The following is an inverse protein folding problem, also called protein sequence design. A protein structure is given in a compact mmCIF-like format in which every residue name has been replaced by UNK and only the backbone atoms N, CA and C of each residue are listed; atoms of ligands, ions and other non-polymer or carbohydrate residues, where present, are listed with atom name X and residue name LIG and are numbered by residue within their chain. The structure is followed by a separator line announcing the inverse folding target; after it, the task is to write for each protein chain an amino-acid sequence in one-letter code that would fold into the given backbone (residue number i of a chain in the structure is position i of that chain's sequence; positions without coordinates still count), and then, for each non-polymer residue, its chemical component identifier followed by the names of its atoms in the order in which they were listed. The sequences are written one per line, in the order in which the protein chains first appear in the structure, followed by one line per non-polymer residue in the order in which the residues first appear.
data_IF_216169064045
#
_entry.id   IF_216169064045
#
_cell.length_a   1.000
_cell.length_b   1.000
_cell.length_c   1.000
_cell.angle_alpha   90.00
_cell.angle_beta   90.00
_cell.angle_gamma   90.00
#
_symmetry.space_group_name_H-M   'P 1'
#
loop_
_entity.id
_entity.type
_entity.pdbx_description
1 polymer ?
#
# COMPACT_ATOMS: atom_id res chain seq x y z
N UNK A 1 35.53 -53.03 18.03
CA UNK A 1 34.46 -52.60 17.03
C UNK A 1 35.03 -51.38 16.32
N UNK A 2 35.11 -51.39 14.68
CA UNK A 2 35.41 -49.77 14.37
C UNK A 2 34.80 -48.99 14.33
N UNK A 3 35.09 -47.38 14.76
CA UNK A 3 34.02 -46.44 14.74
C UNK A 3 34.00 -46.02 12.97
N UNK A 4 32.92 -45.92 13.25
CA UNK A 4 32.22 -45.07 11.27
C UNK A 4 32.75 -43.76 11.59
N UNK A 5 33.84 -43.05 10.68
CA UNK A 5 33.56 -41.87 10.37
C UNK A 5 32.33 -40.92 10.08
N UNK A 6 31.82 -40.28 10.61
CA UNK A 6 30.66 -39.27 10.45
C UNK A 6 30.88 -38.21 9.21
N UNK A 7 30.12 -38.50 8.71
CA UNK A 7 30.07 -37.75 7.21
C UNK A 7 29.74 -36.65 7.43
N UNK A 8 30.02 -35.63 7.70
CA UNK A 8 29.33 -33.83 7.13
C UNK A 8 28.73 -33.90 6.42
N UNK A 9 27.10 -33.32 6.96
CA UNK A 9 26.19 -32.93 6.52
C UNK A 9 26.49 -31.58 5.84
N UNK A 10 26.37 -31.36 4.45
CA UNK A 10 26.45 -30.48 3.45
C UNK A 10 25.18 -29.46 3.74
N UNK A 11 25.89 -28.23 5.26
CA UNK A 11 25.16 -27.27 5.65
C UNK A 11 25.41 -25.96 4.59
N UNK A 12 24.28 -26.01 3.42
CA UNK A 12 23.63 -24.02 3.72
C UNK A 12 25.11 -23.44 2.81
N UNK A 13 25.55 -23.79 1.71
CA UNK A 13 26.23 -22.94 1.22
C UNK A 13 25.63 -21.62 0.42
N UNK A 14 24.08 -22.07 0.15
CA UNK A 14 23.52 -21.23 -0.74
C UNK A 14 22.72 -20.06 -0.16
N UNK A 15 22.47 -20.00 1.44
CA UNK A 15 22.38 -19.54 2.31
C UNK A 15 23.22 -17.45 2.09
N UNK A 16 24.29 -18.29 2.48
CA UNK A 16 25.68 -17.68 2.19
C UNK A 16 25.72 -16.39 1.08
N UNK A 17 25.19 -15.93 -0.29
CA UNK A 17 25.79 -15.40 -1.23
C UNK A 17 24.45 -14.11 -1.37
N UNK A 18 23.23 -14.70 -1.04
CA UNK A 18 21.87 -13.85 -0.93
C UNK A 18 22.17 -13.06 0.53
N UNK A 19 23.16 -13.13 1.22
CA UNK A 19 22.75 -12.16 2.62
C UNK A 19 24.27 -11.11 2.33
N UNK A 20 24.86 -11.21 1.34
CA UNK A 20 25.68 -9.90 0.59
C UNK A 20 25.25 -9.15 0.03
N UNK A 21 24.34 -8.95 0.06
CA UNK A 21 23.31 -7.86 -0.72
C UNK A 21 21.98 -7.30 0.34
N UNK A 22 22.51 -6.42 0.64
CA UNK A 22 22.21 -5.54 2.05
C UNK A 22 21.07 -5.58 1.97
N UNK A 23 20.20 -5.64 0.99
CA UNK A 23 18.41 -5.32 0.88
C UNK A 23 17.78 -6.33 1.37
N UNK A 24 18.34 -7.78 0.87
CA UNK A 24 17.81 -8.99 1.08
C UNK A 24 18.05 -9.53 2.62
N UNK A 25 19.37 -8.71 3.20
CA UNK A 25 19.90 -8.91 4.54
C UNK A 25 19.14 -8.85 5.67
N UNK A 26 18.36 -7.16 4.87
CA UNK A 26 17.16 -6.42 5.74
C UNK A 26 16.15 -7.40 6.09
N UNK A 27 15.40 -7.66 4.75
CA UNK A 27 14.07 -8.30 4.43
C UNK A 27 14.36 -9.37 5.01
N UNK A 28 15.09 -10.55 5.45
CA UNK A 28 15.30 -11.41 6.27
C UNK A 28 15.24 -11.08 7.39
N UNK A 29 15.83 -10.17 7.66
CA UNK A 29 15.65 -9.85 9.69
C UNK A 29 14.50 -9.13 9.70
N UNK A 30 13.68 -9.12 9.17
CA UNK A 30 12.54 -8.10 9.47
C UNK A 30 11.56 -9.18 9.43
N UNK A 31 11.39 -10.19 8.16
CA UNK A 31 10.95 -11.72 8.12
C UNK A 31 11.28 -12.43 9.02
N UNK A 32 12.36 -12.61 10.51
CA UNK A 32 12.70 -13.12 11.38
C UNK A 32 11.91 -12.22 12.76
N UNK A 33 12.24 -10.89 12.65
CA UNK A 33 11.30 -10.14 13.82
C UNK A 33 10.11 -10.17 14.16
N UNK A 34 9.46 -9.70 12.72
CA UNK A 34 8.05 -9.09 12.96
C UNK A 34 7.42 -10.51 12.14
N UNK A 35 7.84 -11.09 11.27
CA UNK A 35 7.27 -12.25 10.57
C UNK A 35 7.21 -12.33 9.24
N UNK A 36 7.45 -12.79 8.31
CA UNK A 36 6.93 -12.83 7.22
C UNK A 36 5.65 -12.22 6.30
N UNK A 37 4.59 -12.30 7.21
CA UNK A 37 3.03 -12.17 7.03
C UNK A 37 3.11 -10.77 7.02
N UNK A 38 3.54 -10.04 7.83
CA UNK A 38 3.60 -8.80 8.12
C UNK A 38 4.46 -8.15 7.14
N UNK A 39 5.44 -8.33 6.82
CA UNK A 39 6.66 -7.99 5.64
C UNK A 39 5.42 -8.10 4.42
N UNK A 40 5.07 -9.01 3.85
CA UNK A 40 4.17 -9.09 2.77
C UNK A 40 3.30 -8.12 3.12
N UNK A 41 2.22 -8.07 3.53
CA UNK A 41 1.26 -7.41 3.69
C UNK A 41 1.79 -5.77 3.30
N UNK A 42 3.03 -5.34 3.87
CA UNK A 42 3.30 -4.17 3.53
C UNK A 42 3.93 -3.98 2.55
N UNK A 43 4.15 -5.04 1.74
CA UNK A 43 4.67 -5.18 0.47
C UNK A 43 3.60 -4.61 -0.14
N UNK A 44 2.56 -5.71 -0.06
CA UNK A 44 1.29 -4.87 -1.10
C UNK A 44 0.79 -3.94 -0.77
N UNK A 45 0.54 -3.44 0.42
CA UNK A 45 -0.33 -2.36 0.91
C UNK A 45 0.10 -0.99 0.39
N UNK A 46 1.87 -0.94 1.16
CA UNK A 46 2.63 0.43 1.02
C UNK A 46 3.33 0.57 -0.41
N UNK A 47 3.51 -0.52 -0.48
CA UNK A 47 4.48 -0.71 -1.98
C UNK A 47 3.92 -0.48 -3.42
N UNK A 48 3.10 -1.11 -3.42
CA UNK A 48 1.47 -1.64 -4.52
C UNK A 48 0.30 -0.67 -4.49
N UNK A 49 -0.01 -0.64 -3.48
CA UNK A 49 -1.36 0.14 -3.54
C UNK A 49 -1.03 1.92 -3.41
N UNK A 50 -0.29 2.19 -2.39
CA UNK A 50 0.28 3.54 -2.13
C UNK A 50 1.64 3.43 -2.69
N UNK A 51 2.54 3.20 -3.06
CA UNK A 51 3.46 3.68 -3.72
C UNK A 51 3.20 3.68 -5.28
N UNK A 52 3.37 2.11 -6.01
CA UNK A 52 2.33 2.62 -7.74
C UNK A 52 1.26 2.90 -7.97
N UNK A 53 0.06 2.53 -7.41
CA UNK A 53 -1.07 2.53 -7.50
C UNK A 53 -1.45 4.30 -6.71
N UNK A 54 -1.15 4.48 -6.05
CA UNK A 54 -1.54 6.17 -5.65
C UNK A 54 -0.98 7.15 -6.43
N UNK A 55 0.28 6.40 -6.97
CA UNK A 55 0.62 7.81 -7.65
C UNK A 55 0.48 7.95 -9.21
N UNK A 56 0.35 6.66 -9.91
CA UNK A 56 -0.37 6.44 -10.84
C UNK A 56 -2.00 7.14 -10.90
N UNK A 57 -2.48 6.94 -9.54
CA UNK A 57 -3.84 7.77 -9.87
C UNK A 57 -3.92 9.21 -9.80
N UNK A 58 -2.98 9.77 -8.78
CA UNK A 58 -2.17 11.04 -9.01
C UNK A 58 -1.64 11.74 -10.22
N UNK A 59 -0.72 11.23 -11.18
CA UNK A 59 -0.75 11.31 -12.19
C UNK A 59 -1.37 11.18 -13.49
N UNK A 60 -2.12 10.21 -13.93
CA UNK A 60 -3.33 10.13 -14.33
C UNK A 60 -4.47 10.88 -14.06
N UNK A 61 -5.32 10.99 -13.38
CA UNK A 61 -6.33 12.24 -12.99
C UNK A 61 -6.79 13.29 -13.24
N UNK A 62 -5.55 14.11 -13.81
CA UNK A 62 -5.33 15.21 -14.85
C UNK A 62 -5.52 15.19 -16.18
N UNK A 63 -4.99 14.05 -16.99
CA UNK A 63 -5.24 13.69 -17.79
C UNK A 63 -6.86 13.14 -18.66
N UNK A 64 -7.17 12.57 -17.30
CA UNK A 64 -8.28 11.87 -17.22
C UNK A 64 -9.82 12.66 -17.36
N UNK A 65 -9.13 14.22 -16.78
CA UNK A 65 -10.69 15.23 -17.11
C UNK A 65 -10.24 15.77 -18.48
N UNK A 66 -8.80 15.98 -18.48
CA UNK A 66 -8.80 16.40 -20.02
C UNK A 66 -9.15 16.15 -21.12
N UNK A 67 -9.17 14.30 -21.56
CA UNK A 67 -9.68 13.65 -22.21
C UNK A 67 -10.94 14.37 -22.19
N UNK A 68 -11.92 14.57 -20.97
CA UNK A 68 -13.59 15.02 -21.12
C UNK A 68 -13.31 16.52 -21.56
N UNK A 69 -12.72 17.27 -22.30
CA UNK A 69 -12.64 18.74 -22.46
C UNK A 69 -13.16 19.50 -21.25
N UNK A 70 -12.61 19.50 -20.01
CA UNK A 70 -12.90 19.41 -18.78
C UNK A 70 -12.04 21.47 -18.73
N UNK A 71 -12.44 22.45 -17.87
CA UNK A 71 -11.87 23.23 -17.92
C UNK A 71 -10.92 22.95 -16.99
N UNK A 72 -9.45 23.97 -17.13
CA UNK A 72 -8.19 23.88 -16.38
C UNK A 72 -8.70 24.17 -15.03
N UNK A 73 -9.64 25.21 -14.76
CA UNK A 73 -9.68 25.46 -12.74
C UNK A 73 -10.54 24.23 -12.60
N UNK A 74 -11.86 23.81 -13.13
CA UNK A 74 -12.39 22.47 -12.66
C UNK A 74 -11.58 21.59 -12.76
N UNK A 75 -10.86 21.23 -13.35
CA UNK A 75 -9.60 20.14 -12.94
C UNK A 75 -8.86 20.31 -12.01
N UNK A 76 -8.62 20.80 -11.44
CA UNK A 76 -7.70 21.64 -9.97
C UNK A 76 -8.78 21.19 -8.81
N UNK A 77 -10.03 22.06 -9.25
CA UNK A 77 -11.42 21.71 -7.97
C UNK A 77 -11.32 19.58 -8.03
N UNK A 78 -11.57 19.42 -9.54
CA UNK A 78 -11.88 18.13 -9.08
C UNK A 78 -10.37 16.80 -8.31
N UNK A 79 -9.41 17.36 -8.97
CA UNK A 79 -8.36 16.97 -8.31
C UNK A 79 -8.37 16.75 -6.63
N UNK A 80 -9.10 18.10 -6.49
CA UNK A 80 -8.64 18.72 -4.94
C UNK A 80 -9.88 17.92 -4.02
N UNK A 81 -10.78 17.67 -5.34
CA UNK A 81 -11.74 16.64 -4.18
C UNK A 81 -11.40 15.16 -4.04
N UNK A 82 -10.64 14.72 -4.93
CA UNK A 82 -10.14 13.24 -5.24
C UNK A 82 -9.11 12.91 -4.36
N UNK A 83 -8.07 13.99 -3.73
CA UNK A 83 -6.97 14.37 -3.04
C UNK A 83 -7.84 14.29 -1.12
N UNK A 84 -9.48 14.57 -0.89
CA UNK A 84 -9.92 14.54 0.08
C UNK A 84 -9.56 13.69 1.02
N UNK A 85 -9.55 12.44 0.91
CA UNK A 85 -9.72 11.10 1.67
C UNK A 85 -8.21 10.95 2.65
N UNK A 86 -7.15 11.68 1.78
CA UNK A 86 -5.72 11.84 3.07
C UNK A 86 -6.43 12.65 3.94
N UNK A 87 -7.09 13.26 4.13
CA UNK A 87 -7.48 14.40 5.29
C UNK A 87 -8.52 13.93 6.38
N UNK A 88 -9.39 12.68 6.01
CA UNK A 88 -10.11 11.95 6.50
C UNK A 88 -9.64 10.94 7.22
N UNK A 89 -8.13 10.69 6.95
CA UNK A 89 -7.34 9.38 7.67
C UNK A 89 -7.73 9.83 9.36
N UNK A 90 -7.50 10.64 9.76
CA UNK A 90 -7.90 10.83 11.54
C UNK A 90 -9.45 10.17 11.70
N UNK A 91 -10.03 10.60 10.91
CA UNK A 91 -11.72 9.78 10.80
C UNK A 91 -11.93 8.46 11.15
N UNK A 92 -11.00 7.86 9.78
CA UNK A 92 -11.05 6.47 9.88
C UNK A 92 -10.29 5.43 10.76
N UNK A 93 -9.47 6.26 11.43
CA UNK A 93 -8.79 5.98 12.47
C UNK A 93 -9.53 5.27 13.84
N UNK A 94 -10.59 6.63 13.93
CA UNK A 94 -11.00 6.56 15.08
C UNK A 94 -12.10 5.34 15.06
N UNK A 95 -12.85 5.43 13.71
CA UNK A 95 -13.93 4.84 13.24
C UNK A 95 -13.33 3.26 13.62
N UNK A 96 -12.56 2.75 13.22
CA UNK A 96 -11.89 1.20 12.97
C UNK A 96 -11.29 1.03 14.12
N UNK A 97 -10.65 1.96 15.28
CA UNK A 97 -10.21 1.01 16.43
C UNK A 97 -11.57 1.55 17.25
N UNK A 98 -12.23 2.45 17.13
CA UNK A 98 -14.03 2.04 17.92
C UNK A 98 -14.54 1.29 18.03
N UNK A 99 -14.89 0.66 16.79
CA UNK A 99 -15.94 -0.31 16.10
C UNK A 99 -15.15 -1.25 15.26
N UNK A 100 -15.30 -2.60 16.38
CA UNK A 100 -14.79 -3.33 15.41
C UNK A 100 -16.11 -3.83 15.03
N UNK A 101 -16.13 -5.18 13.75
CA UNK A 101 -16.50 -5.25 13.11
C UNK A 101 -16.49 -7.14 12.69
N UNK A 102 -17.39 -7.86 13.34
CA UNK A 102 -16.82 -9.42 13.65
C UNK A 102 -15.99 -9.55 14.08
N UNK A 103 -15.64 -8.72 15.18
CA UNK A 103 -14.72 -8.96 16.22
C UNK A 103 -13.33 -8.54 15.42
N UNK A 104 -13.62 -8.31 14.40
CA UNK A 104 -11.95 -7.58 13.90
C UNK A 104 -11.85 -6.10 13.83
N UNK A 105 -10.63 -5.61 14.06
CA UNK A 105 -10.61 -3.98 13.97
C UNK A 105 -10.15 -3.23 12.66
N UNK A 106 -9.53 -4.53 11.93
CA UNK A 106 -9.14 -3.58 10.76
C UNK A 106 -9.37 -4.57 9.44
N UNK A 107 -9.37 -5.58 9.59
CA UNK A 107 -9.56 -6.33 8.21
C UNK A 107 -10.87 -6.17 7.58
N UNK A 108 -11.92 -6.25 8.19
CA UNK A 108 -13.26 -5.70 7.90
C UNK A 108 -13.29 -4.50 7.37
N UNK A 109 -12.62 -3.26 7.97
CA UNK A 109 -12.39 -1.94 7.23
C UNK A 109 -11.54 -2.04 5.65
N UNK A 110 -10.52 -2.97 5.52
CA UNK A 110 -9.74 -2.91 4.74
C UNK A 110 -10.64 -3.94 3.38
N UNK A 111 -11.60 -4.53 3.85
CA UNK A 111 -12.46 -4.69 2.57
C UNK A 111 -13.22 -4.13 2.00
N UNK A 112 -14.06 -3.88 3.09
CA UNK A 112 -14.51 -2.62 3.30
C UNK A 112 -13.90 -1.70 1.80
N UNK A 113 -13.30 -0.66 2.28
CA UNK A 113 -12.61 -0.25 1.10
C UNK A 113 -11.85 -0.41 0.00
N UNK A 114 -11.57 -1.94 -0.21
CA UNK A 114 -11.55 -2.49 -1.50
C UNK A 114 -12.51 -2.79 -2.51
N UNK A 115 -13.80 -3.28 -1.66
CA UNK A 115 -14.70 -3.25 -2.25
C UNK A 115 -15.57 -1.51 -3.15
N UNK A 116 -14.98 -0.89 -2.19
CA UNK A 116 -15.45 0.68 -2.94
C UNK A 116 -14.83 1.24 -3.60
N UNK A 117 -13.12 1.08 -3.86
CA UNK A 117 -12.06 1.21 -4.57
C UNK A 117 -12.63 0.27 -6.09
N UNK A 118 -12.81 -0.66 -6.01
CA UNK A 118 -12.85 -1.30 -7.15
C UNK A 118 -14.18 -0.55 -7.70
N UNK A 119 -15.59 -0.60 -7.26
CA UNK A 119 -16.52 -0.28 -7.59
C UNK A 119 -16.22 1.04 -8.23
N UNK A 120 -15.50 1.86 -7.75
CA UNK A 120 -14.94 3.39 -8.02
C UNK A 120 -14.40 3.23 -9.31
N UNK A 121 -13.10 2.37 -9.32
CA UNK A 121 -12.54 1.94 -10.56
C UNK A 121 -13.69 1.73 -12.24
N UNK A 122 -14.24 0.44 -11.67
CA UNK A 122 -15.36 0.21 -12.59
C UNK A 122 -16.22 1.78 -12.86
N UNK A 123 -16.54 1.95 -12.32
CA UNK A 123 -17.21 3.15 -12.36
C UNK A 123 -16.34 3.88 -13.51
N UNK A 124 -15.60 4.56 -12.98
CA UNK A 124 -14.51 5.50 -13.94
C UNK A 124 -14.13 5.15 -15.20
N UNK A 125 -13.67 3.70 -15.38
CA UNK A 125 -13.84 2.75 -17.05
C UNK A 125 -14.60 2.85 -17.51
N UNK A 126 -15.88 3.12 -17.04
CA UNK A 126 -17.07 2.46 -17.80
C UNK A 126 -18.28 3.99 -18.21
N UNK A 127 -17.39 5.10 -18.47
CA UNK A 127 -17.58 6.39 -18.33
C UNK A 127 -17.04 6.41 -19.89
N UNK A 128 -17.89 7.23 -20.68
CA UNK A 128 -17.55 8.09 -21.67
C UNK A 128 -16.74 9.31 -21.00
N UNK A 129 -15.74 9.64 -22.11
CA UNK A 129 -14.67 10.78 -21.49
C UNK A 129 -15.51 11.99 -22.46
N UNK A 130 -16.62 12.35 -22.00
CA UNK A 130 -16.99 13.48 -21.83
C UNK A 130 -17.39 14.20 -20.95
N UNK A 131 -17.43 15.86 -20.53
CA UNK A 131 -17.72 17.14 -19.86
C UNK A 131 -18.45 16.45 -18.79
N UNK A 132 -19.74 16.38 -18.97
CA UNK A 132 -20.74 15.96 -18.34
C UNK A 132 -20.61 14.88 -17.38
N UNK A 133 -20.03 13.81 -17.79
CA UNK A 133 -19.34 12.94 -16.76
C UNK A 133 -17.97 13.12 -15.63
N UNK A 134 -17.57 14.08 -16.03
CA UNK A 134 -16.67 14.44 -14.91
C UNK A 134 -16.91 14.49 -13.36
N UNK A 135 -18.41 14.95 -13.13
CA UNK A 135 -18.47 14.74 -11.93
C UNK A 135 -18.40 13.64 -11.29
N UNK A 136 -19.10 12.69 -12.35
CA UNK A 136 -19.50 11.07 -11.75
C UNK A 136 -17.64 10.38 -11.47
N UNK A 137 -17.33 10.79 -12.76
CA UNK A 137 -15.70 10.35 -12.59
C UNK A 137 -15.02 10.51 -11.66
N UNK A 138 -15.34 12.27 -10.79
CA UNK A 138 -14.42 12.72 -9.76
C UNK A 138 -15.23 11.90 -8.42
N UNK A 139 -16.07 11.39 -8.42
CA UNK A 139 -16.64 10.61 -7.55
C UNK A 139 -16.03 9.32 -7.75
N UNK A 140 -15.95 8.39 -8.53
CA UNK A 140 -15.70 6.93 -8.62
C UNK A 140 -13.99 7.58 -8.65
N UNK A 141 -13.04 8.27 -8.95
CA UNK A 141 -11.38 8.20 -8.88
C UNK A 141 -11.28 8.63 -6.70
N UNK A 142 -12.40 9.37 -6.62
CA UNK A 142 -12.61 9.84 -4.93
C UNK A 142 -12.40 7.99 -4.08
N UNK A 143 -13.14 6.98 -4.70
CA UNK A 143 -13.54 5.61 -4.53
C UNK A 143 -12.28 5.24 -4.60
N UNK A 144 -11.64 5.29 -5.06
CA UNK A 144 -10.44 4.72 -5.39
C UNK A 144 -9.57 5.11 -4.80
N UNK A 145 -9.38 6.33 -4.30
CA UNK A 145 -8.43 7.15 -3.44
C UNK A 145 -9.01 6.87 -2.26
N UNK A 146 -10.30 6.65 -1.77
CA UNK A 146 -10.37 5.85 -0.80
C UNK A 146 -9.98 4.51 0.08
N UNK A 147 -9.79 3.90 -0.40
CA UNK A 147 -9.28 2.03 -0.95
C UNK A 147 -7.59 2.47 -0.12
N UNK A 148 -7.05 3.35 -1.31
CA UNK A 148 -5.64 3.65 -1.03
C UNK A 148 -5.53 4.41 0.16
N UNK A 149 -6.02 5.34 0.61
CA UNK A 149 -6.09 5.89 1.70
C UNK A 149 -6.14 4.77 3.19
N UNK A 150 -7.34 4.50 3.03
CA UNK A 150 -7.41 3.23 3.71
C UNK A 150 -6.40 2.13 3.61
N UNK A 151 -5.81 1.61 3.09
CA UNK A 151 -4.80 0.28 3.39
C UNK A 151 -3.76 0.88 3.46
N UNK A 152 -3.01 2.30 3.30
CA UNK A 152 -1.97 2.95 4.39
C UNK A 152 -2.43 3.12 5.72
N UNK A 153 -3.98 3.48 6.10
CA UNK A 153 -4.15 4.10 7.58
C UNK A 153 -3.76 3.00 7.98
N UNK A 154 -4.71 1.76 7.87
CA UNK A 154 -4.84 0.75 8.15
C UNK A 154 -3.61 -0.39 8.49
N UNK A 155 -2.77 -0.78 7.49
CA UNK A 155 -1.41 -1.18 7.65
C UNK A 155 -0.66 -0.46 7.95
N UNK A 156 -0.52 0.86 8.50
CA UNK A 156 0.17 2.17 9.61
C UNK A 156 -0.06 1.72 11.38
N UNK A 157 -1.46 1.28 11.30
CA UNK A 157 -2.03 1.22 12.04
C UNK A 157 -1.67 -0.42 12.45
N UNK A 158 -1.25 -1.32 12.26
CA UNK A 158 -1.28 -2.75 12.48
C UNK A 158 0.30 -2.57 12.81
N UNK A 159 1.40 -2.27 11.57
CA UNK A 159 3.19 -2.11 11.94
C UNK A 159 2.95 -1.02 13.35
N UNK A 160 2.67 -0.21 13.51
CA UNK A 160 3.15 0.66 14.44
C UNK A 160 3.06 0.26 16.21
N UNK A 161 1.76 -0.49 15.56
CA UNK A 161 1.25 -1.68 17.24
C UNK A 161 2.79 -2.77 17.43
N UNK A 162 3.27 -3.59 15.78
CA UNK A 162 4.13 -4.13 16.41
C UNK A 162 5.98 -3.73 16.74
N UNK A 163 5.62 -2.58 15.89
CA UNK A 163 7.46 -1.76 16.44
C UNK A 163 8.11 -2.11 17.73
N UNK A 164 6.35 -1.41 18.72
CA UNK A 164 6.41 -1.58 20.47
C UNK A 164 7.03 -3.08 20.73
N UNK A 165 6.87 -4.10 19.50
CA UNK A 165 7.37 -5.45 20.40
C UNK A 165 8.92 -6.11 19.59
N UNK A 166 9.43 -5.02 19.24
CA UNK A 166 11.51 -5.43 18.95
C UNK A 166 11.58 -3.91 18.71
N UNK A 167 11.80 -2.90 19.49
CA UNK A 167 12.21 -1.77 18.85
C UNK A 167 13.98 -1.50 18.65
N UNK A 168 14.21 -2.52 18.66
CA UNK A 168 16.01 -2.24 17.69
C UNK A 168 15.49 -2.38 16.07
N UNK A 169 14.51 -3.24 15.99
CA UNK A 169 14.45 -3.29 14.43
C UNK A 169 13.63 -2.70 13.60
N UNK A 170 12.76 -1.64 14.45
CA UNK A 170 11.73 -0.17 14.18
C UNK A 170 12.14 0.21 12.81
N UNK A 171 13.55 1.19 12.94
CA UNK A 171 13.74 2.06 12.32
C UNK A 171 13.97 1.17 10.69
N UNK A 172 14.06 0.04 10.49
CA UNK A 172 14.39 -0.90 9.75
C UNK A 172 13.39 -1.37 9.10
N UNK A 173 12.13 -1.58 9.33
CA UNK A 173 10.56 -1.79 8.89
C UNK A 173 10.06 -1.04 8.55
N UNK A 174 10.55 0.72 9.17
CA UNK A 174 9.62 1.95 8.78
C UNK A 174 10.35 2.30 7.14
N UNK A 175 11.63 2.08 7.38
CA UNK A 175 12.84 2.39 5.93
C UNK A 175 11.97 1.41 4.81
N UNK A 176 11.93 -0.05 5.04
CA UNK A 176 11.02 -0.89 3.99
C UNK A 176 10.22 0.35 3.70
N UNK A 177 9.24 -0.14 4.26
CA UNK A 177 7.89 0.78 4.06
C UNK A 177 8.12 1.58 2.87
N UNK A 178 8.95 3.10 3.51
CA UNK A 178 9.35 4.09 2.69
C UNK A 178 9.99 4.19 1.06
N UNK A 179 11.15 2.93 1.23
CA UNK A 179 11.65 3.24 0.22
C UNK A 179 11.23 1.79 -1.24
N UNK A 180 10.12 0.92 -0.44
CA UNK A 180 9.16 0.58 -1.17
C UNK A 180 8.57 0.97 -1.84
N UNK A 181 8.27 2.21 -1.11
CA UNK A 181 7.10 3.05 -1.92
C UNK A 181 7.40 3.95 -2.59
N UNK A 182 8.91 4.62 -2.39
CA UNK A 182 9.39 5.41 -3.26
C UNK A 182 9.81 4.66 -4.47
N UNK A 183 10.35 3.50 -4.52
CA UNK A 183 10.82 2.47 -5.50
C UNK A 183 9.63 2.67 -6.53
N UNK A 184 8.64 1.65 -5.80
CA UNK A 184 6.94 1.77 -6.59
C UNK A 184 6.70 2.69 -7.29
N UNK A 185 6.23 4.03 -6.69
CA UNK A 185 6.22 5.37 -7.11
C UNK A 185 7.12 5.74 -8.09
N UNK A 186 8.36 5.55 -8.12
CA UNK A 186 9.19 6.23 -9.27
C UNK A 186 8.75 5.21 -10.76
N UNK A 187 8.75 3.44 -10.46
CA UNK A 187 8.26 2.89 -11.88
C UNK A 187 6.92 2.92 -12.00
N UNK A 188 5.77 3.80 -11.36
CA UNK A 188 4.71 4.15 -11.41
C UNK A 188 4.69 5.44 -12.33
N UNK A 189 5.63 6.39 -11.88
CA UNK A 189 5.81 7.72 -13.04
C UNK A 189 6.42 6.94 -14.12
N UNK A 190 7.07 6.72 -14.11
CA UNK A 190 8.05 6.03 -15.89
C UNK A 190 6.94 5.36 -16.81
N UNK A 191 6.37 4.71 -16.71
CA UNK A 191 5.07 3.70 -17.52
C UNK A 191 3.64 4.77 -17.62
#
# INVERSE_FOLDING_TARGET
MPHSPAIPRASSAHGSLLNKLPIIGAITMLCKDYGWRLVLMLHFTNHWAKGYSSTMLASSAQFYFRAMNVPGPDIDRLVSVINMPWAMKPWLGVVSDSFPILGYHKLPYMMIMSILGLGGTILVVSLNLVESNASIGAVGLFLANIQLMGYDLLAEAVYSRRLAGVPESGPALVSYVWAGNQLLGLLATLL
#
